data_IF_721663387917
#
_entry.id   IF_721663387917
#
_cell.length_a   1.000
_cell.length_b   1.000
_cell.length_c   1.000
_cell.angle_alpha   90.00
_cell.angle_beta   90.00
_cell.angle_gamma   90.00
#
_symmetry.space_group_name_H-M   'P 1'
#
loop_
_entity.id
_entity.type
_entity.pdbx_description
1 polymer ?
#
# COMPACT_ATOMS: atom_id res chain seq x y z
N UNK A 1 9.65 -9.34 -9.40
CA UNK A 1 9.17 -9.85 -7.96
C UNK A 1 7.68 -9.62 -7.78
N UNK A 2 6.90 -10.26 -6.52
CA UNK A 2 5.60 -10.58 -6.89
C UNK A 2 4.90 -9.48 -5.59
N UNK A 3 4.56 -8.67 -5.93
CA UNK A 3 3.91 -7.47 -4.98
C UNK A 3 3.20 -7.76 -5.23
N UNK A 4 2.14 -6.58 -4.94
CA UNK A 4 0.72 -6.67 -4.48
C UNK A 4 -0.36 -5.35 -5.55
N UNK A 5 -1.30 -5.56 -6.28
CA UNK A 5 -2.14 -5.00 -6.78
C UNK A 5 -3.23 -4.71 -6.18
N UNK A 6 -3.92 -3.76 -5.74
CA UNK A 6 -4.95 -3.71 -4.56
C UNK A 6 -6.13 -2.87 -5.55
N UNK A 7 -7.05 -2.99 -6.69
CA UNK A 7 -7.97 -2.66 -7.05
C UNK A 7 -8.99 -2.06 -6.04
N UNK A 8 -8.91 -0.74 -5.15
CA UNK A 8 -9.70 0.10 -4.54
C UNK A 8 -10.78 0.96 -5.31
N UNK A 9 -10.98 0.99 -6.39
CA UNK A 9 -11.39 1.90 -7.42
C UNK A 9 -13.18 1.83 -6.80
N UNK A 10 -13.44 0.52 -7.03
CA UNK A 10 -15.19 0.40 -6.51
C UNK A 10 -15.24 -0.08 -5.05
N UNK A 11 -14.18 -0.19 -4.28
CA UNK A 11 -14.23 -0.31 -2.68
C UNK A 11 -14.53 0.49 -2.06
N UNK A 12 -15.56 0.23 -0.88
CA UNK A 12 -15.97 0.99 0.43
C UNK A 12 -14.93 1.07 1.66
N UNK A 13 -14.11 1.72 1.78
CA UNK A 13 -12.61 1.92 2.89
C UNK A 13 -13.27 2.14 3.68
N UNK A 14 -14.32 1.19 4.81
CA UNK A 14 -14.33 1.98 5.91
C UNK A 14 -13.07 1.79 7.44
N UNK A 15 -11.94 2.22 7.22
CA UNK A 15 -11.43 2.63 7.71
C UNK A 15 -11.04 4.35 8.05
N UNK A 16 -11.20 4.96 9.39
CA UNK A 16 -11.09 6.09 9.42
C UNK A 16 -9.43 6.26 9.40
N UNK A 17 -9.20 7.71 9.11
CA UNK A 17 -8.09 7.96 9.09
C UNK A 17 -6.85 7.88 10.14
N UNK A 18 -7.61 7.97 11.56
CA UNK A 18 -6.67 7.95 12.39
C UNK A 18 -6.38 6.24 13.08
N UNK A 19 -6.80 5.85 12.04
CA UNK A 19 -7.14 3.81 12.29
C UNK A 19 -5.73 3.09 11.55
N UNK A 20 -5.06 4.32 10.66
CA UNK A 20 -4.42 3.82 9.72
C UNK A 20 -3.09 3.20 9.99
N UNK A 21 -2.88 3.04 11.20
CA UNK A 21 -1.75 2.14 11.80
C UNK A 21 -2.03 0.90 11.99
N UNK A 22 -3.21 0.49 12.43
CA UNK A 22 -3.98 -0.91 11.89
C UNK A 22 -3.41 -1.63 11.00
N UNK A 23 -3.65 -1.08 10.02
CA UNK A 23 -2.47 -1.36 8.68
C UNK A 23 -0.95 -1.71 8.49
N UNK A 24 -0.09 -0.93 9.32
CA UNK A 24 1.08 -1.15 9.40
C UNK A 24 1.24 -1.87 10.87
N UNK A 25 0.52 -2.36 11.49
CA UNK A 25 0.97 -3.65 13.05
C UNK A 25 0.07 -4.76 12.09
N UNK A 26 -0.69 -4.81 11.24
CA UNK A 26 -1.29 -6.00 10.58
C UNK A 26 -0.24 -6.58 9.94
N UNK A 27 0.58 -5.45 9.02
CA UNK A 27 1.54 -6.12 8.10
C UNK A 27 2.82 -6.55 9.09
N UNK A 28 3.23 -5.86 9.86
CA UNK A 28 3.93 -6.51 10.35
C UNK A 28 3.91 -7.52 10.94
N UNK A 29 3.09 -7.94 11.83
CA UNK A 29 2.96 -9.36 12.17
C UNK A 29 2.57 -10.67 11.20
N UNK A 30 2.46 -10.13 9.61
CA UNK A 30 2.61 -11.17 8.64
C UNK A 30 3.81 -10.75 7.52
N UNK A 31 4.64 -10.45 8.11
CA UNK A 31 6.03 -10.44 7.31
C UNK A 31 6.33 -11.68 6.75
N UNK A 32 5.91 -13.00 6.48
CA UNK A 32 5.70 -14.06 5.64
C UNK A 32 5.50 -13.66 4.82
N UNK A 33 4.21 -13.08 4.55
CA UNK A 33 3.80 -12.33 3.02
C UNK A 33 4.61 -11.29 2.62
N UNK A 34 4.45 -10.27 3.45
CA UNK A 34 4.97 -8.64 3.17
C UNK A 34 5.72 -8.30 3.03
N UNK A 35 7.30 -8.84 3.45
CA UNK A 35 8.52 -8.69 3.73
C UNK A 35 9.12 -8.35 2.24
N UNK A 36 9.36 -7.36 2.47
CA UNK A 36 10.15 -7.10 0.67
C UNK A 36 9.24 -6.43 -0.05
N UNK A 37 8.14 -6.77 -0.05
CA UNK A 37 6.79 -6.40 -1.19
C UNK A 37 6.50 -5.11 -1.26
N UNK A 38 5.89 -4.67 -2.51
CA UNK A 38 5.50 -3.53 -2.94
C UNK A 38 3.61 -3.72 -3.11
N UNK A 39 3.14 -2.65 -2.42
CA UNK A 39 2.02 -3.01 -2.51
C UNK A 39 1.08 -1.62 -2.85
N UNK A 40 0.61 -1.35 -4.36
CA UNK A 40 0.09 -1.19 -4.86
C UNK A 40 -1.31 -0.67 -4.84
N UNK A 41 -1.92 0.69 -3.88
CA UNK A 41 -3.51 0.58 -4.05
C UNK A 41 -3.63 1.65 -5.13
N UNK A 42 -4.80 1.01 -6.23
CA UNK A 42 -5.84 2.07 -7.38
C UNK A 42 -6.72 2.36 -6.50
N UNK A 43 -7.13 3.60 -7.35
CA UNK A 43 -7.93 4.58 -6.33
C UNK A 43 -7.94 5.49 -7.29
N UNK A 44 -9.40 5.82 -7.70
CA UNK A 44 -10.11 6.90 -8.31
C UNK A 44 -10.72 8.32 -7.33
N UNK A 45 -10.73 7.57 -5.87
CA UNK A 45 -10.98 9.00 -4.81
C UNK A 45 -9.50 9.31 -4.12
N UNK A 46 -9.10 10.77 -3.93
CA UNK A 46 -8.47 11.35 -3.57
C UNK A 46 -8.21 10.94 -2.09
N UNK A 47 -9.36 10.76 -1.35
CA UNK A 47 -9.44 10.89 0.20
C UNK A 47 -9.47 9.21 0.40
N UNK A 48 -9.27 8.04 -0.46
CA UNK A 48 -9.41 6.78 -0.26
C UNK A 48 -7.20 6.81 -0.43
N UNK A 49 -6.55 7.20 -1.33
CA UNK A 49 -5.28 7.37 -1.31
C UNK A 49 -4.74 7.92 -0.06
N UNK A 50 -5.16 8.75 0.44
CA UNK A 50 -4.63 9.54 1.75
C UNK A 50 -4.11 8.45 2.93
N UNK A 51 -4.80 7.12 3.37
CA UNK A 51 -4.66 5.81 3.77
C UNK A 51 -3.32 5.60 3.31
N UNK A 52 -2.95 5.29 2.11
CA UNK A 52 -1.75 4.28 1.79
C UNK A 52 -0.53 5.29 1.98
N UNK A 53 -1.44 6.65 1.65
CA UNK A 53 -0.22 7.75 2.19
C UNK A 53 1.05 8.05 3.36
N UNK A 54 -0.61 7.69 3.90
CA UNK A 54 0.09 7.85 5.70
C UNK A 54 1.22 6.49 6.34
N UNK A 55 0.34 5.44 5.93
CA UNK A 55 0.98 4.23 5.77
C UNK A 55 2.47 3.87 5.42
N UNK A 56 2.55 4.49 3.84
CA UNK A 56 4.08 4.78 3.22
C UNK A 56 5.02 5.84 4.08
N UNK A 57 4.44 7.11 4.89
CA UNK A 57 4.97 7.95 5.15
C UNK A 57 5.71 7.61 6.39
N UNK A 58 4.81 6.82 7.28
CA UNK A 58 5.12 6.50 8.63
C UNK A 58 6.36 4.94 8.15
N UNK A 59 6.05 4.36 7.54
CA UNK A 59 6.55 2.61 7.26
C UNK A 59 8.08 3.26 6.76
N UNK A 60 8.16 4.12 6.00
CA UNK A 60 9.49 4.95 4.90
C UNK A 60 10.11 4.96 6.85
N UNK A 61 10.04 5.71 7.70
CA UNK A 61 10.99 5.74 9.23
C UNK A 61 10.93 4.87 9.72
N UNK A 62 10.53 3.21 9.71
CA UNK A 62 10.41 2.18 10.28
C UNK A 62 10.96 0.91 9.51
N UNK A 63 12.12 0.60 9.33
CA UNK A 63 13.07 -0.29 8.18
C UNK A 63 11.71 -0.79 7.18
N UNK A 64 12.54 -1.33 6.44
CA UNK A 64 11.97 -1.40 4.51
C UNK A 64 11.49 -3.36 4.89
N UNK A 65 10.16 -3.25 6.03
CA UNK A 65 9.43 -4.31 6.19
C UNK A 65 8.61 -4.31 4.86
N UNK A 66 8.13 -3.28 4.22
CA UNK A 66 7.54 -3.03 3.02
C UNK A 66 7.34 -1.91 2.45
N UNK A 67 6.54 -1.43 1.57
CA UNK A 67 6.31 -0.36 0.82
C UNK A 67 4.76 -0.35 0.27
N UNK A 68 3.70 0.72 0.78
CA UNK A 68 2.60 0.97 0.20
C UNK A 68 2.55 2.08 -0.53
N UNK A 69 1.95 2.08 -1.83
CA UNK A 69 1.52 3.53 -2.35
C UNK A 69 0.43 3.38 -3.16
N UNK A 70 -0.13 5.07 -3.44
CA UNK A 70 -1.67 5.08 -3.69
C UNK A 70 -1.37 5.37 -5.33
N UNK A 71 -2.03 5.27 -6.07
CA UNK A 71 -1.95 5.09 -7.74
C UNK A 71 -3.50 5.37 -8.47
N UNK A 72 -3.68 6.69 -8.82
CA UNK A 72 -4.74 6.90 -9.62
C UNK A 72 -4.80 6.02 -11.31
N UNK A 73 -3.61 5.50 -11.68
CA UNK A 73 -3.43 5.08 -13.14
C UNK A 73 -3.04 3.42 -12.90
N UNK A 74 -4.00 2.29 -13.09
CA UNK A 74 -3.23 1.04 -13.29
C UNK A 74 -2.48 0.80 -13.56
N UNK A 75 -2.02 1.11 -15.02
CA UNK A 75 -0.88 0.94 -15.63
C UNK A 75 0.05 1.13 -14.73
N UNK A 76 0.46 2.11 -14.34
CA UNK A 76 1.57 2.91 -13.36
C UNK A 76 1.48 1.90 -11.98
N UNK A 77 0.92 1.97 -11.34
CA UNK A 77 0.60 1.01 -10.33
C UNK A 77 1.16 -0.71 -10.80
N UNK A 78 0.47 -1.33 -11.60
CA UNK A 78 0.89 -2.85 -11.78
C UNK A 78 2.65 -2.76 -12.30
N UNK A 79 2.67 -1.61 -12.97
CA UNK A 79 4.82 -1.33 -13.23
C UNK A 79 5.23 -1.03 -12.09
N UNK A 80 4.63 -0.33 -11.05
CA UNK A 80 5.61 -0.10 -9.66
C UNK A 80 5.83 -2.05 -8.61
N UNK A 81 4.21 -2.16 -8.68
CA UNK A 81 4.56 -3.50 -7.79
C UNK A 81 5.00 -4.43 -8.34
N UNK A 82 4.89 -4.71 -9.56
CA UNK A 82 5.43 -5.96 -10.31
C UNK A 82 6.32 -6.13 -11.08
N UNK A 83 7.41 -4.71 -11.11
CA UNK A 83 8.66 -4.65 -11.52
C UNK A 83 9.47 -5.30 -10.97
N UNK A 84 10.74 -5.56 -11.69
CA UNK A 84 12.15 -5.95 -10.62
C UNK A 84 12.50 -4.80 -9.79
N UNK A 85 12.68 -4.83 -8.72
CA UNK A 85 13.47 -4.50 -8.00
C UNK A 85 14.92 -4.01 -8.35
N UNK A 86 15.20 -3.23 -8.57
CA UNK A 86 17.01 -2.94 -9.32
C UNK A 86 17.49 -2.22 -7.62
#
# INVERSE_FOLDING_TARGET
MKGFLLDARNTEINIEIKDFKLILDFVKEHQEIFKGKRIAVVTSDSRKGIIPSLVEAKSSSESNVFQIRAFFDYSSAKYWALSKWS
#
